data_IF_847011061915
#
_entry.id   IF_847011061915
#
_cell.length_a   1.000
_cell.length_b   1.000
_cell.length_c   1.000
_cell.angle_alpha   90.00
_cell.angle_beta   90.00
_cell.angle_gamma   90.00
#
_symmetry.space_group_name_H-M   'P 1'
#
loop_
_entity.id
_entity.type
_entity.pdbx_description
1 polymer ?
#
# COMPACT_ATOMS: atom_id res chain seq x y z
N UNK A 1 21.52 0.22 13.33
CA UNK A 1 20.14 0.07 14.47
C UNK A 1 19.33 -0.42 13.50
N UNK A 2 18.45 -1.64 13.37
CA UNK A 2 17.48 -2.07 12.32
C UNK A 2 16.61 -1.04 12.20
N UNK A 3 15.86 -0.55 11.36
CA UNK A 3 14.61 -0.23 10.96
C UNK A 3 14.06 -0.33 10.87
N UNK A 4 12.62 -0.73 11.82
CA UNK A 4 11.33 -1.91 11.98
C UNK A 4 10.03 -0.49 11.56
N UNK A 5 9.12 -1.03 10.50
CA UNK A 5 7.55 -0.06 10.64
C UNK A 5 6.71 -1.38 11.50
N UNK A 6 6.35 0.21 12.76
CA UNK A 6 5.35 -0.18 13.26
C UNK A 6 3.87 -0.41 12.95
N UNK A 7 3.95 0.43 11.98
CA UNK A 7 1.90 0.35 11.30
C UNK A 7 2.35 0.69 9.74
N UNK A 8 1.63 -0.22 9.02
CA UNK A 8 1.25 0.12 7.38
C UNK A 8 -0.23 0.19 7.13
N UNK A 9 -0.49 1.30 6.20
CA UNK A 9 -2.22 1.55 6.02
C UNK A 9 -1.78 1.99 4.26
N UNK A 10 -3.12 1.37 3.78
CA UNK A 10 -2.95 1.67 2.23
C UNK A 10 -4.45 2.66 2.16
N UNK A 11 -4.55 3.57 1.73
CA UNK A 11 -6.07 4.65 1.47
C UNK A 11 -5.92 5.39 0.69
N UNK A 12 -7.06 5.25 0.02
CA UNK A 12 -7.36 6.08 -1.73
C UNK A 12 -5.87 6.15 -2.71
N UNK A 13 -4.84 4.78 -2.68
CA UNK A 13 -3.83 5.20 -3.41
C UNK A 13 -2.81 5.31 -2.76
N UNK A 14 -2.67 6.07 -1.28
CA UNK A 14 -1.77 6.35 -0.85
C UNK A 14 -1.07 5.64 0.32
N UNK A 15 -0.01 4.73 0.32
CA UNK A 15 0.49 3.84 1.09
C UNK A 15 1.53 4.22 2.37
N UNK A 16 0.89 4.21 3.48
CA UNK A 16 1.58 4.73 4.86
C UNK A 16 2.38 4.15 5.37
N UNK A 17 3.88 4.08 5.55
CA UNK A 17 4.32 3.59 6.87
C UNK A 17 4.42 4.19 7.80
N UNK A 18 4.29 3.87 9.30
CA UNK A 18 4.48 4.51 10.49
C UNK A 18 6.03 4.11 11.81
N UNK A 19 7.10 4.22 11.66
CA UNK A 19 8.10 3.81 12.78
C UNK A 19 7.79 4.99 13.91
N UNK A 20 7.81 4.51 15.08
CA UNK A 20 7.89 5.01 16.18
C UNK A 20 9.65 5.29 16.72
N UNK A 21 9.85 5.88 17.09
CA UNK A 21 11.18 6.68 17.79
C UNK A 21 12.09 6.99 16.77
N UNK A 22 11.73 7.60 15.63
CA UNK A 22 11.86 8.43 14.26
C UNK A 22 12.60 9.62 14.45
N UNK A 23 13.92 9.83 14.96
CA UNK A 23 14.87 11.29 14.79
C UNK A 23 15.59 11.77 13.37
N UNK A 24 15.70 10.93 12.49
CA UNK A 24 16.00 10.66 11.20
C UNK A 24 15.68 9.77 10.37
N UNK A 25 15.13 10.35 9.26
CA UNK A 25 14.81 9.32 8.10
C UNK A 25 15.53 8.85 7.23
N UNK A 26 15.77 7.09 7.32
CA UNK A 26 16.48 6.41 6.52
C UNK A 26 16.15 7.11 5.27
N UNK A 27 17.21 6.57 4.04
CA UNK A 27 17.20 6.85 2.91
C UNK A 27 16.33 5.54 2.56
N UNK A 28 14.95 5.69 2.12
CA UNK A 28 13.84 4.52 1.92
C UNK A 28 13.76 4.87 0.47
N UNK A 29 13.61 3.46 -0.24
CA UNK A 29 13.27 3.24 -1.44
C UNK A 29 12.36 2.59 -1.72
N UNK A 30 11.27 2.91 -2.21
CA UNK A 30 9.73 2.03 -2.79
C UNK A 30 10.05 1.26 -4.57
N UNK A 31 9.90 -0.08 -4.04
CA UNK A 31 10.24 -1.12 -5.60
C UNK A 31 9.27 -1.20 -5.49
N UNK A 32 8.45 -1.52 -6.95
CA UNK A 32 7.29 -2.45 -7.42
C UNK A 32 8.11 -3.28 -8.91
N UNK A 33 7.80 -4.33 -9.26
CA UNK A 33 8.25 -5.18 -10.38
C UNK A 33 9.98 -4.68 -11.37
N UNK A 34 10.74 -4.63 -10.38
CA UNK A 34 11.85 -4.14 -10.41
C UNK A 34 12.32 -2.25 -10.75
N UNK A 35 10.95 -1.85 -10.46
CA UNK A 35 11.11 -0.30 -11.07
C UNK A 35 11.31 0.59 -9.42
N UNK A 36 11.74 2.06 -9.27
CA UNK A 36 11.41 2.26 -8.24
C UNK A 36 10.56 3.49 -8.73
N UNK A 37 9.57 3.88 -7.33
CA UNK A 37 8.69 4.39 -7.38
C UNK A 37 8.73 6.03 -6.49
N UNK A 38 9.14 7.07 -7.69
CA UNK A 38 9.63 8.11 -6.99
C UNK A 38 8.22 8.76 -6.07
N UNK A 39 8.12 9.84 -5.78
CA UNK A 39 7.23 11.02 -4.60
C UNK A 39 7.05 10.21 -3.19
N UNK A 40 8.12 9.93 -2.60
CA UNK A 40 8.03 10.19 -1.42
C UNK A 40 8.16 10.85 -0.26
N UNK A 41 6.76 11.21 0.56
CA UNK A 41 6.66 12.17 1.30
C UNK A 41 6.96 11.42 2.75
N UNK A 42 7.90 12.53 3.85
CA UNK A 42 8.12 12.19 4.99
C UNK A 42 7.44 13.33 5.72
N UNK A 43 6.94 12.93 6.77
CA UNK A 43 6.65 13.73 7.63
C UNK A 43 7.26 13.09 9.75
N UNK A 44 7.52 14.16 10.37
CA UNK A 44 7.23 13.53 11.72
C UNK A 44 6.64 14.39 12.58
N UNK A 45 5.89 13.26 13.24
CA UNK A 45 4.55 13.87 14.23
C UNK A 45 4.87 13.10 15.90
N UNK A 46 5.75 14.28 16.38
CA UNK A 46 6.53 13.72 17.90
C UNK A 46 7.54 13.02 17.43
N UNK A 47 7.10 12.14 18.18
CA UNK A 47 8.54 10.77 18.61
C UNK A 47 8.26 9.84 17.00
N UNK A 48 6.89 10.01 16.33
CA UNK A 48 6.80 9.05 15.39
C UNK A 48 7.05 9.87 13.77
N UNK A 49 7.99 8.59 13.36
CA UNK A 49 8.40 8.84 11.43
C UNK A 49 7.29 8.97 10.51
N UNK A 50 6.35 9.17 9.77
CA UNK A 50 5.64 8.59 8.62
C UNK A 50 5.95 8.88 7.51
N UNK A 51 5.90 7.90 6.64
CA UNK A 51 6.28 7.92 5.29
C UNK A 51 5.40 7.54 4.46
N UNK A 52 4.95 8.39 3.44
CA UNK A 52 3.81 8.17 2.59
C UNK A 52 3.99 8.36 1.05
N UNK A 53 3.43 6.93 0.47
CA UNK A 53 3.95 7.14 -1.06
C UNK A 53 2.67 6.93 -1.45
N UNK A 54 2.55 7.70 -2.99
CA UNK A 54 1.24 7.96 -3.63
C UNK A 54 1.78 6.48 -4.75
N UNK A 55 0.70 5.84 -4.34
CA UNK A 55 1.12 4.82 -5.64
C UNK A 55 0.29 5.12 -7.07
N UNK A 56 0.92 5.01 -8.07
CA UNK A 56 0.57 4.97 -9.44
C UNK A 56 -0.65 4.20 -10.28
N UNK A 57 -1.55 4.62 -10.54
CA UNK A 57 -2.58 3.92 -11.27
C UNK A 57 -2.33 2.31 -11.56
N UNK A 58 -1.00 2.50 -12.13
CA UNK A 58 -0.36 1.22 -13.13
C UNK A 58 -0.34 0.49 -11.91
N UNK A 59 0.04 0.98 -10.75
CA UNK A 59 0.47 -0.44 -10.02
C UNK A 59 -0.56 -0.41 -8.90
N UNK A 60 -1.69 0.31 -9.18
CA UNK A 60 -3.63 -0.19 -8.71
C UNK A 60 -4.16 -1.16 -9.27
N UNK A 61 -3.51 -1.44 -10.46
CA UNK A 61 -4.01 -2.55 -11.48
C UNK A 61 -4.76 -3.51 -11.34
N UNK A 62 -5.05 -4.30 -12.31
CA UNK A 62 -5.81 -5.85 -11.72
C UNK A 62 -4.24 -6.66 -12.05
N UNK A 63 -4.49 -7.89 -11.43
CA UNK A 63 -3.42 -8.88 -10.71
C UNK A 63 -2.78 -8.97 -9.48
N UNK A 64 -2.27 -9.22 -9.13
CA UNK A 64 -1.64 -9.53 -8.03
C UNK A 64 0.05 -8.98 -8.40
N UNK A 65 -0.01 -7.39 -7.44
CA UNK A 65 1.32 -6.45 -7.31
C UNK A 65 1.52 -6.77 -6.05
N UNK A 66 3.43 -6.32 -6.06
CA UNK A 66 4.11 -6.53 -4.87
C UNK A 66 4.76 -5.33 -4.81
N UNK A 67 4.29 -4.61 -3.85
CA UNK A 67 5.20 -3.17 -3.41
C UNK A 67 6.34 -3.24 -2.20
N UNK A 68 7.57 -3.11 -2.54
CA UNK A 68 8.37 -3.47 -1.27
C UNK A 68 9.28 -2.31 -0.85
N UNK A 69 8.82 -1.73 0.24
CA UNK A 69 9.62 -0.70 1.33
C UNK A 69 10.78 -1.17 1.44
N UNK A 70 12.40 -0.42 0.87
CA UNK A 70 13.29 -1.09 1.36
C UNK A 70 14.72 0.09 1.92
N UNK A 71 15.32 -0.12 2.35
CA UNK A 71 16.64 0.52 3.24
C UNK A 71 17.32 0.85 1.98
N UNK A 72 17.80 2.09 1.34
CA UNK A 72 18.55 2.38 0.32
C UNK A 72 19.92 2.22 1.15
N UNK A 73 20.34 2.05 2.49
CA UNK A 73 22.01 1.94 2.36
C UNK A 73 22.32 0.70 2.66
N UNK A 74 21.54 -0.37 3.02
CA UNK A 74 21.75 -2.00 3.03
C UNK A 74 21.39 -2.80 2.42
N UNK A 75 20.16 -2.32 1.77
CA UNK A 75 18.73 -3.00 0.70
C UNK A 75 17.84 -4.03 1.34
N UNK A 76 17.90 -3.76 2.79
CA UNK A 76 17.40 -4.44 3.34
C UNK A 76 15.64 -4.40 3.31
N UNK A 77 14.91 -5.10 2.72
CA UNK A 77 13.45 -5.16 3.04
C UNK A 77 12.83 -4.68 4.50
N UNK A 78 12.23 -3.62 4.44
CA UNK A 78 11.45 -3.22 5.62
C UNK A 78 9.81 -2.95 6.07
N UNK A 79 9.55 -3.64 5.04
CA UNK A 79 7.92 -3.83 4.63
C UNK A 79 7.35 -3.90 2.90
N UNK A 80 6.62 -4.74 3.08
CA UNK A 80 6.00 -5.35 2.18
C UNK A 80 4.36 -4.90 1.67
N UNK A 81 3.56 -4.65 0.99
CA UNK A 81 2.28 -4.32 0.11
C UNK A 81 2.56 -5.17 -0.51
N UNK A 82 1.18 -6.21 -0.94
CA UNK A 82 0.30 -7.06 -1.79
C UNK A 82 -0.61 -6.88 -1.84
N UNK A 83 -1.14 -6.03 -3.23
CA UNK A 83 -2.28 -5.44 -3.90
C UNK A 83 -3.02 -6.68 -4.48
N UNK A 84 -3.90 -7.18 -4.11
CA UNK A 84 -4.69 -8.30 -5.11
C UNK A 84 -5.70 -7.49 -5.77
N UNK A 85 -5.44 -7.31 -7.03
CA UNK A 85 -6.89 -6.40 -7.77
C UNK A 85 -7.86 -7.16 -8.87
N UNK A 86 -8.70 -7.50 -8.59
CA UNK A 86 -9.24 -8.38 -9.59
C UNK A 86 -10.45 -7.07 -9.84
N UNK A 87 -10.75 -7.69 -11.46
CA UNK A 87 -12.24 -7.11 -11.98
C UNK A 87 -13.14 -8.37 -10.96
N UNK A 88 -14.18 -7.37 -10.31
CA UNK A 88 -15.57 -8.51 -9.73
C UNK A 88 -16.15 -8.39 -10.69
N UNK A 89 -15.94 -9.27 -11.75
CA UNK A 89 -17.12 -9.44 -12.67
C UNK A 89 -18.86 -9.80 -11.09
N UNK A 90 -18.95 -8.84 -11.35
CA UNK A 90 -20.55 -9.14 -10.43
C UNK A 90 -21.13 -9.92 -11.36
N UNK A 91 -21.92 -10.95 -11.53
CA UNK A 91 -22.89 -11.23 -12.08
C UNK A 91 -24.23 -10.42 -12.37
N UNK A 92 -24.08 -10.25 -13.80
CA UNK A 92 -25.29 -8.88 -14.03
C UNK A 92 -26.73 -9.45 -13.59
N UNK A 93 -27.05 -10.48 -12.91
CA UNK A 93 -28.39 -11.14 -13.09
C UNK A 93 -28.56 -12.16 -11.51
N UNK A 94 -28.77 -11.67 -10.34
CA UNK A 94 -29.65 -11.51 -9.41
C UNK A 94 -30.78 -10.78 -9.71
N UNK A 95 -31.91 -10.99 -10.46
CA UNK A 95 -32.80 -11.05 -10.31
C UNK A 95 -33.69 -11.45 -9.09
N UNK A 96 -33.72 -10.55 -7.97
CA UNK A 96 -34.83 -11.33 -7.36
C UNK A 96 -36.46 -11.31 -8.11
N UNK A 97 -35.87 -13.18 -8.08
CA UNK A 97 -37.22 -13.39 -8.59
C UNK A 97 -38.38 -13.08 -7.33
N UNK A 98 -38.98 -11.96 -7.39
CA UNK A 98 -40.44 -11.42 -7.11
C UNK A 98 -41.06 -12.84 -6.61
N UNK A 99 -41.37 -13.28 -5.28
CA UNK A 99 -42.55 -14.54 -5.04
C UNK A 99 -43.93 -13.38 -5.54
N UNK A 100 -44.49 -14.04 -6.27
CA UNK A 100 -45.73 -13.32 -6.81
C UNK A 100 -46.58 -14.20 -5.45
N UNK A 101 -46.96 -13.70 -4.28
CA UNK A 101 -48.20 -14.09 -3.89
C UNK A 101 -49.32 -13.33 -4.03
N UNK A 102 -49.94 -14.21 -4.93
CA UNK A 102 -51.47 -13.97 -5.19
C UNK A 102 -52.24 -14.13 -3.37
N UNK A 103 -53.04 -12.79 -3.18
CA UNK A 103 -54.16 -12.64 -2.58
C UNK A 103 -55.20 -13.61 -2.88
#
# INVERSE_FOLDING_TARGET
>A
MEWVVTASALERGVWTLRREDGETPPKIEIRHAHRHLSGIRTEIHGSALILSVELPREVLSDGLQSIHAVDGANGTTLASLHIAAGRATWPPSCRCYGMSSSF
#
